data_IF_665543078782
#
_entry.id   IF_665543078782
#
_cell.length_a   1.000
_cell.length_b   1.000
_cell.length_c   1.000
_cell.angle_alpha   90.00
_cell.angle_beta   90.00
_cell.angle_gamma   90.00
#
_symmetry.space_group_name_H-M   'P 1'
#
loop_
_entity.id
_entity.type
_entity.pdbx_description
1 polymer ?
#
# COMPACT_ATOMS: atom_id res chain seq x y z
N UNK A 1 -15.66 -24.40 -19.25
CA UNK A 1 -15.60 -24.56 -17.76
C UNK A 1 -14.04 -23.44 -17.04
N UNK A 2 -14.42 -22.15 -17.16
CA UNK A 2 -13.47 -21.00 -16.29
C UNK A 2 -13.98 -21.10 -14.93
N UNK A 3 -13.46 -22.60 -14.22
CA UNK A 3 -13.60 -21.98 -12.80
C UNK A 3 -12.10 -21.77 -12.46
N UNK A 4 -11.33 -20.68 -12.49
CA UNK A 4 -10.30 -20.08 -11.93
C UNK A 4 -10.82 -20.28 -10.57
N UNK A 5 -9.38 -21.10 -9.48
CA UNK A 5 -9.50 -20.55 -8.95
C UNK A 5 -10.04 -19.28 -7.57
N UNK A 6 -10.65 -19.02 -7.03
CA UNK A 6 -10.52 -18.00 -6.71
C UNK A 6 -9.68 -17.64 -5.64
N UNK A 7 -8.78 -16.45 -6.02
CA UNK A 7 -8.27 -15.94 -5.24
C UNK A 7 -8.17 -16.35 -3.42
N UNK A 8 -6.89 -16.64 -2.62
CA UNK A 8 -7.22 -16.63 -1.13
C UNK A 8 -7.68 -15.61 -1.06
N UNK A 9 -7.47 -14.27 -1.05
CA UNK A 9 -8.12 -13.09 -0.58
C UNK A 9 -9.33 -13.02 -0.37
N UNK A 10 -9.96 -13.44 -1.18
CA UNK A 10 -11.57 -13.73 -1.73
C UNK A 10 -12.12 -14.14 -0.04
N UNK A 11 -11.60 -15.40 0.26
CA UNK A 11 -11.95 -16.12 1.60
C UNK A 11 -11.73 -15.03 2.55
N UNK A 12 -10.99 -14.40 2.78
CA UNK A 12 -10.80 -13.43 3.79
C UNK A 12 -11.85 -12.31 4.09
N UNK A 13 -12.56 -11.76 2.79
CA UNK A 13 -13.21 -11.11 2.85
C UNK A 13 -14.77 -11.00 3.55
N UNK A 14 -15.35 -12.53 3.99
CA UNK A 14 -16.24 -13.20 4.91
C UNK A 14 -18.20 -12.58 4.03
N UNK A 15 -18.08 -11.89 3.17
CA UNK A 15 -19.26 -11.39 2.35
C UNK A 15 -18.28 -10.12 1.83
N UNK A 16 -19.14 -10.05 0.66
CA UNK A 16 -19.11 -8.87 -0.61
C UNK A 16 -20.29 -8.75 -0.75
N UNK A 17 -20.64 -7.23 -1.40
CA UNK A 17 -21.87 -6.44 -1.67
C UNK A 17 -20.90 -5.30 -2.28
N UNK A 18 -21.47 -5.33 -3.22
CA UNK A 18 -20.90 -4.53 -4.57
C UNK A 18 -22.02 -3.15 -4.88
N UNK A 19 -22.00 -2.40 -4.57
CA UNK A 19 -22.90 -0.77 -5.14
C UNK A 19 -22.21 0.06 -5.87
N UNK A 20 -22.58 -0.06 -7.12
CA UNK A 20 -22.15 0.93 -8.05
C UNK A 20 -22.39 0.11 -9.54
N UNK A 21 -21.65 0.47 -10.68
CA UNK A 21 -20.98 0.11 -12.24
C UNK A 21 -20.21 -0.26 -12.43
N UNK A 22 -20.62 -1.30 -13.10
CA UNK A 22 -19.13 -2.22 -13.65
C UNK A 22 -19.26 -2.35 -15.46
N UNK A 23 -18.66 -1.28 -16.35
CA UNK A 23 -18.93 -1.44 -17.57
C UNK A 23 -17.61 -2.27 -18.10
N UNK A 24 -18.31 -2.79 -19.23
CA UNK A 24 -16.87 -3.40 -20.29
C UNK A 24 -17.20 -4.42 -20.72
N UNK A 25 -16.22 -4.77 -20.69
CA UNK A 25 -15.80 -6.91 -21.50
C UNK A 25 -14.36 -6.85 -19.69
N UNK A 26 -13.86 -8.76 -19.94
CA UNK A 26 -13.40 -8.91 -18.90
C UNK A 26 -11.55 -8.17 -19.32
N UNK A 27 -11.61 -7.83 -21.13
CA UNK A 27 -10.51 -7.24 -20.97
C UNK A 27 -9.87 -5.80 -21.49
N UNK A 28 -11.58 -5.25 -20.67
CA UNK A 28 -11.50 -3.41 -20.48
C UNK A 28 -12.71 -3.23 -20.33
N UNK A 29 -12.28 -2.97 -18.79
CA UNK A 29 -13.50 -3.20 -17.32
C UNK A 29 -12.89 -1.75 -16.75
N UNK A 30 -14.30 -0.96 -16.29
CA UNK A 30 -14.78 -0.11 -15.67
C UNK A 30 -14.93 -0.46 -14.59
N UNK A 31 -14.65 -0.27 -13.19
CA UNK A 31 -15.70 -0.17 -11.98
C UNK A 31 -15.49 0.91 -11.47
N UNK A 32 -16.62 2.02 -10.86
CA UNK A 32 -17.17 2.50 -10.05
C UNK A 32 -17.98 1.91 -9.03
N UNK A 33 -17.38 2.45 -8.02
CA UNK A 33 -18.41 1.91 -6.87
C UNK A 33 -17.64 1.33 -5.72
N UNK A 34 -18.83 0.68 -4.63
CA UNK A 34 -18.62 0.80 -3.08
C UNK A 34 -18.43 -0.50 -3.02
N UNK A 35 -17.55 -1.68 -2.35
CA UNK A 35 -17.23 -2.81 -2.26
C UNK A 35 -17.32 -2.43 -0.44
N UNK A 36 -18.06 -3.53 0.36
CA UNK A 36 -18.57 -3.66 1.56
C UNK A 36 -18.21 -5.10 1.69
N UNK A 37 -17.66 -5.57 2.74
CA UNK A 37 -16.89 -6.84 3.01
C UNK A 37 -17.36 -6.60 4.61
N UNK A 38 -16.63 -7.87 5.01
CA UNK A 38 -16.55 -8.17 6.56
C UNK A 38 -15.13 -7.76 7.33
N UNK A 39 -14.63 -7.21 6.15
CA UNK A 39 -13.13 -6.93 6.75
C UNK A 39 -13.27 -5.29 6.31
N UNK A 40 -13.91 -4.05 5.96
CA UNK A 40 -14.01 -3.47 5.85
C UNK A 40 -14.49 -2.59 4.18
N UNK A 41 -14.48 -1.44 4.33
CA UNK A 41 -14.83 -0.39 3.32
C UNK A 41 -14.44 -0.51 1.86
N UNK A 42 -14.33 -0.57 0.54
CA UNK A 42 -13.27 0.08 -0.18
C UNK A 42 -14.23 0.69 -1.32
N UNK A 43 -13.76 1.92 -1.55
CA UNK A 43 -14.43 2.95 -2.79
C UNK A 43 -13.05 2.13 -3.73
N UNK A 44 -14.03 2.25 -5.12
CA UNK A 44 -13.06 2.14 -6.21
C UNK A 44 -13.71 2.76 -7.29
N UNK A 45 -12.73 3.35 -8.31
CA UNK A 45 -12.95 4.18 -9.43
C UNK A 45 -11.74 3.70 -10.28
N UNK A 46 -12.07 2.00 -11.07
CA UNK A 46 -10.50 1.99 -11.50
C UNK A 46 -11.20 1.13 -12.87
N UNK A 47 -10.03 1.61 -13.79
CA UNK A 47 -9.83 1.35 -15.47
C UNK A 47 -9.17 -0.01 -15.59
N UNK A 48 -8.96 -1.26 -16.21
CA UNK A 48 -8.38 -2.45 -16.20
C UNK A 48 -8.49 -2.46 -17.94
N UNK A 49 -7.03 -2.80 -18.11
CA UNK A 49 -7.29 -2.94 -19.86
C UNK A 49 -6.28 -4.30 -19.93
N UNK A 50 -6.69 -5.19 -20.64
CA UNK A 50 -5.97 -6.25 -21.03
C UNK A 50 -5.75 -6.41 -22.72
N UNK A 51 -4.61 -6.17 -23.05
CA UNK A 51 -4.35 -6.33 -25.38
C UNK A 51 -4.45 -7.46 -25.20
N UNK A 52 -4.12 -7.66 -27.35
CA UNK A 52 -4.24 -8.96 -27.29
C UNK A 52 -2.90 -10.11 -27.30
N UNK A 53 -1.45 -9.35 -26.90
CA UNK A 53 -0.70 -9.77 -26.29
C UNK A 53 -0.29 -10.49 -24.69
N UNK A 54 -1.80 -10.44 -24.15
CA UNK A 54 -2.09 -10.39 -22.94
C UNK A 54 -1.70 -9.64 -21.62
N UNK A 55 -0.99 -8.21 -21.47
CA UNK A 55 -0.68 -7.00 -21.22
C UNK A 55 -1.72 -6.76 -20.58
N UNK A 56 -1.19 -6.05 -19.69
CA UNK A 56 -2.28 -5.48 -18.41
C UNK A 56 -1.94 -4.26 -18.02
N UNK A 57 -2.85 -2.75 -18.08
CA UNK A 57 -2.57 -1.99 -17.92
C UNK A 57 -3.94 -1.98 -16.63
N UNK A 58 -3.88 -1.43 -15.17
CA UNK A 58 -4.97 -0.23 -14.53
C UNK A 58 -4.24 0.80 -14.22
N UNK A 59 -5.63 1.69 -14.02
CA UNK A 59 -4.82 2.68 -13.37
C UNK A 59 -6.73 3.13 -12.82
N UNK A 60 -6.47 4.32 -11.83
CA UNK A 60 -7.91 4.97 -10.67
C UNK A 60 -7.65 4.90 -9.89
N UNK A 61 -8.53 5.16 -8.73
CA UNK A 61 -8.40 5.67 -7.42
C UNK A 61 -8.75 4.71 -6.79
N UNK A 62 -8.42 4.53 -5.68
CA UNK A 62 -8.78 3.67 -4.56
C UNK A 62 -8.97 4.10 -3.13
N UNK A 63 -10.26 4.24 -2.34
CA UNK A 63 -10.09 4.69 -0.82
C UNK A 63 -10.55 3.63 0.01
N UNK A 64 -10.41 3.53 0.98
CA UNK A 64 -10.64 2.38 2.16
C UNK A 64 -11.33 3.31 3.43
N UNK A 65 -12.36 2.51 4.47
CA UNK A 65 -12.48 3.15 5.57
C UNK A 65 -12.63 1.69 6.07
N UNK A 66 -11.71 2.16 7.90
CA UNK A 66 -11.89 0.47 8.43
C UNK A 66 -11.39 -0.96 7.31
N UNK A 67 -10.42 -0.92 6.86
CA UNK A 67 -9.98 -1.89 6.19
C UNK A 67 -9.25 -2.59 7.00
N UNK A 68 -9.50 -3.53 7.49
CA UNK A 68 -8.60 -4.53 8.23
C UNK A 68 -8.00 -5.49 7.55
N UNK A 69 -6.45 -4.95 7.45
CA UNK A 69 -5.16 -4.95 6.36
C UNK A 69 -4.61 -6.65 7.20
N UNK A 70 -4.90 -6.48 8.47
CA UNK A 70 -4.49 -7.93 9.02
C UNK A 70 -5.25 -8.98 8.73
N UNK A 71 -6.35 -8.77 8.72
CA UNK A 71 -7.24 -10.21 8.23
C UNK A 71 -7.24 -10.44 6.67
N UNK A 72 -7.14 -9.16 5.50
CA UNK A 72 -6.68 -9.74 4.47
C UNK A 72 -5.53 -10.43 4.39
N UNK A 73 -4.31 -10.36 5.03
CA UNK A 73 -3.13 -10.56 4.74
C UNK A 73 -3.18 -11.73 5.82
N UNK A 74 -3.93 -12.05 6.33
CA UNK A 74 -3.62 -13.64 7.50
C UNK A 74 -2.31 -13.37 8.78
N UNK A 75 -2.05 -12.10 9.01
CA UNK A 75 -1.59 -11.60 9.60
C UNK A 75 -1.70 -10.16 11.02
N UNK A 76 -2.97 -10.96 11.48
CA UNK A 76 -3.82 -9.61 12.47
C UNK A 76 -2.85 -9.71 13.54
N UNK A 77 -1.68 -10.39 14.18
CA UNK A 77 -0.54 -10.39 14.90
C UNK A 77 0.47 -8.64 14.36
N UNK A 78 0.69 -8.66 13.44
CA UNK A 78 1.30 -7.23 12.94
C UNK A 78 0.37 -6.34 12.22
N UNK A 79 -0.23 -6.41 11.69
CA UNK A 79 -1.15 -5.44 10.98
C UNK A 79 -2.98 -5.43 11.31
N UNK A 80 -3.45 -3.90 11.85
CA UNK A 80 -4.39 -3.54 11.67
C UNK A 80 -5.41 -2.93 10.51
N UNK A 81 -6.07 -2.59 11.10
CA UNK A 81 -6.85 -1.40 10.14
C UNK A 81 -5.86 -0.44 8.72
N UNK A 82 -6.66 0.27 7.90
CA UNK A 82 -6.02 1.19 7.12
C UNK A 82 -7.15 2.11 6.47
N UNK A 83 -7.19 3.14 6.72
CA UNK A 83 -7.63 4.25 6.22
C UNK A 83 -7.01 5.19 4.98
N UNK A 84 -7.13 4.39 3.42
CA UNK A 84 -6.41 5.52 2.48
C UNK A 84 -6.83 5.85 1.72
N UNK A 85 -6.75 6.63 1.13
CA UNK A 85 -6.82 7.43 -0.46
C UNK A 85 -5.79 7.17 -1.67
N UNK A 86 -5.62 6.38 -2.54
CA UNK A 86 -4.50 6.08 -3.01
C UNK A 86 -5.52 6.28 -4.85
N UNK A 87 -4.20 6.73 -5.75
CA UNK A 87 -3.96 7.07 -6.77
C UNK A 87 -3.21 6.13 -7.40
N UNK A 88 -3.68 4.70 -8.04
CA UNK A 88 -3.19 3.66 -8.68
C UNK A 88 -2.96 4.04 -9.92
N UNK A 89 -2.03 3.79 -11.04
CA UNK A 89 -1.36 3.25 -12.14
C UNK A 89 -0.31 2.29 -12.45
N UNK A 90 -0.92 1.47 -13.39
CA UNK A 90 0.24 0.14 -13.46
C UNK A 90 -0.03 -0.39 -14.93
N UNK A 91 1.24 -1.36 -15.05
CA UNK A 91 1.32 -2.07 -15.82
C UNK A 91 1.50 -3.81 -15.96
N UNK A 92 1.51 -4.69 -16.69
CA UNK A 92 2.10 -6.09 -16.17
C UNK A 92 2.47 -6.90 -17.27
N UNK A 93 3.45 -6.23 -18.36
CA UNK A 93 3.88 -6.95 -19.26
C UNK A 93 4.28 -8.78 -19.58
N UNK A 94 3.62 -9.20 -20.48
CA UNK A 94 4.28 -10.42 -19.92
C UNK A 94 5.42 -10.60 -20.15
N UNK A 95 6.13 -11.12 -19.35
CA UNK A 95 7.49 -11.58 -19.02
C UNK A 95 8.29 -10.46 -18.24
N UNK A 96 7.20 -9.53 -17.59
CA UNK A 96 8.61 -8.48 -17.15
C UNK A 96 7.46 -8.28 -15.56
N UNK A 97 8.35 -7.98 -14.51
CA UNK A 97 7.76 -7.47 -13.68
C UNK A 97 6.74 -6.25 -13.60
N UNK A 98 5.92 -6.71 -12.80
CA UNK A 98 5.21 -5.57 -12.98
C UNK A 98 5.42 -4.21 -12.06
N UNK A 99 4.62 -3.10 -13.11
CA UNK A 99 5.04 -1.80 -12.37
C UNK A 99 3.71 -0.86 -11.82
N UNK A 100 4.15 -0.01 -10.96
CA UNK A 100 3.00 0.47 -9.98
C UNK A 100 3.62 1.68 -9.66
N UNK A 101 2.77 2.78 -10.60
CA UNK A 101 2.46 3.73 -9.70
C UNK A 101 1.84 4.18 -8.59
N UNK A 102 1.97 4.70 -7.52
CA UNK A 102 1.26 5.06 -6.42
C UNK A 102 1.24 6.25 -5.64
N UNK A 103 0.48 6.84 -5.84
CA UNK A 103 0.19 8.10 -4.83
C UNK A 103 -1.13 8.29 -4.44
N UNK A 104 -1.00 9.12 -2.49
CA UNK A 104 -1.92 9.70 -2.15
C UNK A 104 -1.74 9.93 -0.36
N UNK A 105 -2.59 9.71 -0.20
CA UNK A 105 -2.46 9.90 1.48
C UNK A 105 -3.04 7.84 2.35
N UNK A 106 -2.29 7.48 3.22
CA UNK A 106 -3.21 7.31 4.02
C UNK A 106 -3.19 7.74 5.12
N UNK A 107 -4.33 8.04 5.59
CA UNK A 107 -4.84 8.86 6.87
C UNK A 107 -4.42 7.87 8.10
N UNK A 108 -4.44 6.81 8.38
CA UNK A 108 -4.34 5.88 9.27
C UNK A 108 -4.01 4.62 9.23
N UNK A 109 -2.72 4.36 9.37
CA UNK A 109 -2.41 2.43 9.12
C UNK A 109 -1.90 1.91 10.51
N UNK A 110 -2.46 0.87 11.22
CA UNK A 110 -2.10 0.15 12.43
C UNK A 110 -1.05 -0.92 11.93
N UNK A 111 -0.17 -0.96 12.61
CA UNK A 111 1.14 -1.59 12.61
C UNK A 111 1.61 -2.18 13.93
N UNK A 112 2.09 -3.43 14.43
CA UNK A 112 2.72 -3.35 15.67
C UNK A 112 1.71 -3.01 16.63
N UNK A 113 0.45 -2.82 16.77
CA UNK A 113 -0.60 -2.13 17.51
C UNK A 113 -0.54 -0.62 18.09
N UNK A 114 0.39 0.16 17.01
CA UNK A 114 0.44 1.31 17.25
C UNK A 114 -0.07 1.62 15.68
N UNK A 115 -0.82 3.39 15.64
CA UNK A 115 -1.85 3.24 14.88
C UNK A 115 -1.01 4.55 14.22
N UNK A 116 -0.32 4.57 12.91
CA UNK A 116 0.33 5.56 12.29
C UNK A 116 -0.39 6.61 11.69
N UNK A 117 -0.48 7.52 11.74
CA UNK A 117 -1.01 8.95 11.10
C UNK A 117 -0.66 9.32 10.07
N UNK A 118 -0.96 10.11 9.44
CA UNK A 118 -1.05 11.11 8.30
C UNK A 118 0.18 10.36 7.50
N UNK A 119 -0.07 9.45 6.75
CA UNK A 119 1.22 9.38 5.41
C UNK A 119 0.90 9.71 4.71
N UNK A 120 1.91 10.36 3.71
CA UNK A 120 1.98 10.42 2.47
C UNK A 120 2.86 9.74 1.57
N UNK A 121 2.48 9.08 0.42
CA UNK A 121 3.47 8.63 -0.52
C UNK A 121 3.41 9.16 -2.20
N UNK A 122 4.31 8.78 -3.00
CA UNK A 122 4.16 9.38 -4.20
C UNK A 122 5.51 8.65 -5.11
N UNK A 123 5.19 7.60 -5.55
CA UNK A 123 6.60 6.99 -5.96
C UNK A 123 6.17 6.05 -6.81
N UNK A 124 7.27 4.39 -7.47
CA UNK A 124 6.82 3.53 -8.52
C UNK A 124 7.39 2.18 -7.84
N UNK A 125 6.74 1.77 -7.76
CA UNK A 125 7.18 0.56 -7.35
C UNK A 125 6.67 -0.55 -8.42
N UNK A 126 8.20 -1.04 -8.39
CA UNK A 126 8.95 -1.95 -9.50
C UNK A 126 9.88 -2.82 -9.26
N UNK A 127 9.89 -4.01 -9.67
CA UNK A 127 10.92 -4.91 -9.11
C UNK A 127 11.17 -5.56 -7.89
N UNK A 128 10.31 -5.26 -7.21
CA UNK A 128 10.25 -5.68 -5.70
C UNK A 128 10.90 -4.64 -4.43
N UNK A 129 11.31 -3.26 -5.45
CA UNK A 129 12.03 -2.07 -5.00
C UNK A 129 10.85 -0.58 -5.13
N UNK A 130 10.74 -0.03 -4.35
CA UNK A 130 10.52 1.05 -4.62
C UNK A 130 10.88 2.42 -4.33
N UNK A 131 11.16 3.04 -5.35
CA UNK A 131 11.61 4.51 -5.90
C UNK A 131 10.32 5.65 -5.48
N UNK A 132 11.10 6.61 -4.46
CA UNK A 132 9.76 7.81 -4.60
C UNK A 132 9.81 8.45 -2.90
N UNK A 133 8.86 8.80 -2.55
CA UNK A 133 8.81 10.14 -1.48
C UNK A 133 7.83 8.87 -0.56
N UNK A 134 8.11 9.05 0.25
CA UNK A 134 7.19 8.95 1.91
C UNK A 134 7.65 9.87 3.16
N UNK A 135 6.02 10.37 3.35
CA UNK A 135 6.31 10.94 4.41
C UNK A 135 5.40 10.94 5.28
N UNK A 136 5.31 10.86 6.38
CA UNK A 136 4.65 10.90 8.24
C UNK A 136 4.82 11.99 8.67
N UNK A 137 3.73 12.40 9.50
CA UNK A 137 3.24 13.62 10.51
C UNK A 137 2.51 13.02 11.39
N UNK A 138 3.34 12.42 12.78
CA UNK A 138 2.75 11.61 13.43
C UNK A 138 2.88 12.27 14.83
N UNK A 139 2.04 12.43 16.20
CA UNK A 139 1.95 12.69 16.98
C UNK A 139 3.43 12.29 17.93
N UNK A 140 3.97 11.45 17.64
CA UNK A 140 5.61 10.81 17.72
C UNK A 140 6.19 11.16 17.13
N UNK A 141 6.37 11.87 16.39
CA UNK A 141 7.38 12.03 14.88
C UNK A 141 7.20 12.26 14.03
N UNK A 142 7.89 13.00 13.23
CA UNK A 142 7.70 12.86 11.88
C UNK A 142 8.83 12.19 10.76
N UNK A 143 8.49 11.97 9.87
CA UNK A 143 9.85 11.39 9.03
C UNK A 143 9.34 11.63 7.61
N UNK A 144 10.47 11.86 6.69
CA UNK A 144 10.55 12.27 5.38
C UNK A 144 11.71 11.05 5.02
N UNK A 145 11.34 10.27 3.80
CA UNK A 145 12.29 9.69 2.86
C UNK A 145 12.21 9.83 2.20
N UNK A 146 13.66 10.09 0.97
CA UNK A 146 13.39 10.26 -0.85
C UNK A 146 14.45 9.11 -1.26
N UNK A 147 14.09 8.46 -1.98
CA UNK A 147 14.97 8.05 -2.56
C UNK A 147 14.62 5.83 -3.01
N UNK A 148 14.94 5.07 -3.67
CA UNK A 148 14.71 3.61 -3.75
C UNK A 148 15.12 3.12 -2.41
N UNK A 149 14.25 1.72 -2.98
CA UNK A 149 14.75 0.59 -1.85
C UNK A 149 14.51 -0.65 -2.71
N UNK A 150 14.82 -1.45 -2.77
CA UNK A 150 15.14 -2.71 -2.57
C UNK A 150 15.21 -4.15 -2.32
N UNK A 151 14.31 -4.32 -1.51
CA UNK A 151 14.47 -5.80 -0.43
C UNK A 151 14.30 -7.30 -0.70
N UNK A 152 13.73 -7.29 -2.12
CA UNK A 152 13.19 -8.37 -2.68
C UNK A 152 14.78 -9.04 -3.74
N UNK A 153 16.08 -8.21 -3.96
CA UNK A 153 17.58 -8.48 -4.05
C UNK A 153 17.85 -9.38 -2.39
N UNK A 154 19.28 -10.30 -3.08
CA UNK A 154 19.81 -11.40 -2.45
C UNK A 154 20.18 -10.24 -1.61
N UNK A 155 21.10 -8.83 -1.43
CA UNK A 155 21.72 -8.07 -1.13
C UNK A 155 20.89 -6.52 -1.04
N UNK A 156 20.10 -6.20 0.13
CA UNK A 156 19.35 -4.98 -0.02
C UNK A 156 19.76 -4.19 -0.35
N UNK A 157 19.24 -3.26 -1.20
CA UNK A 157 19.72 -1.99 -2.02
C UNK A 157 18.93 -0.70 -1.57
N UNK A 158 19.34 -0.17 -0.93
CA UNK A 158 19.11 1.63 -0.61
C UNK A 158 19.96 2.79 -1.17
N UNK A 159 19.48 3.56 -1.47
CA UNK A 159 19.87 4.90 -2.15
C UNK A 159 18.90 5.86 -1.66
N UNK A 160 18.75 6.54 -0.74
CA UNK A 160 17.71 7.39 0.11
C UNK A 160 18.50 8.62 1.00
N UNK A 161 17.55 9.26 1.43
CA UNK A 161 17.81 10.13 1.78
C UNK A 161 16.81 10.28 2.79
N UNK A 162 16.95 10.48 4.45
CA UNK A 162 15.65 10.58 5.44
C UNK A 162 16.09 11.24 6.23
N UNK A 163 15.05 12.32 6.98
CA UNK A 163 14.72 12.96 7.61
C UNK A 163 13.73 12.75 9.04
N UNK A 164 14.05 12.54 9.96
CA UNK A 164 13.62 12.10 10.88
C UNK A 164 13.69 13.17 12.17
N UNK A 165 12.15 13.45 12.58
CA UNK A 165 12.34 14.70 13.65
C UNK A 165 11.30 14.39 15.11
N UNK A 166 11.83 14.38 15.87
CA UNK A 166 11.07 13.95 17.22
C UNK A 166 10.98 12.53 17.31
N UNK A 167 11.06 11.92 16.80
CA UNK A 167 10.87 10.53 16.33
C UNK A 167 10.93 9.55 17.82
N UNK A 168 9.96 9.18 18.50
CA UNK A 168 9.76 8.59 19.52
C UNK A 168 9.49 7.17 19.46
N UNK A 169 10.79 6.11 19.30
CA UNK A 169 10.66 4.71 18.90
C UNK A 169 9.81 3.87 19.79
N UNK A 170 9.92 4.02 21.02
CA UNK A 170 8.83 3.71 22.18
C UNK A 170 7.70 3.98 21.92
N UNK A 171 7.15 5.01 21.87
CA UNK A 171 5.99 5.24 21.69
C UNK A 171 5.35 4.74 20.26
N UNK A 172 6.36 4.87 19.25
CA UNK A 172 5.63 4.03 17.86
C UNK A 172 5.71 2.72 17.59
N UNK A 173 6.17 1.98 18.77
CA UNK A 173 6.24 0.48 19.01
C UNK A 173 7.74 0.02 18.34
N UNK A 174 8.28 0.51 17.71
CA UNK A 174 9.90 0.11 16.81
C UNK A 174 10.84 -0.40 17.26
N UNK A 175 10.41 0.28 19.28
CA UNK A 175 11.67 -0.28 19.83
C UNK A 175 11.19 -0.21 21.50
N UNK A 176 11.79 -1.05 22.08
CA UNK A 176 11.66 -1.40 23.56
C UNK A 176 13.21 -0.88 24.35
N UNK A 177 13.89 -0.52 23.62
CA UNK A 177 15.30 -0.31 23.72
C UNK A 177 15.43 1.01 23.64
N UNK A 178 14.55 2.26 23.63
CA UNK A 178 15.07 3.38 23.47
C UNK A 178 13.83 4.08 24.32
N UNK A 179 13.64 3.87 24.96
CA UNK A 179 12.59 4.48 25.96
C UNK A 179 12.75 6.11 26.16
N UNK A 180 11.47 6.76 26.32
CA UNK A 180 11.61 8.24 26.36
C UNK A 180 12.82 8.92 25.67
N UNK A 181 12.84 8.44 24.75
CA UNK A 181 14.15 8.93 23.90
C UNK A 181 13.50 9.63 22.54
N UNK A 182 13.83 10.68 22.13
CA UNK A 182 13.64 11.56 21.00
C UNK A 182 15.17 11.62 19.94
N UNK A 183 14.29 11.13 19.05
CA UNK A 183 15.71 10.77 17.62
C UNK A 183 15.01 11.98 16.76
N UNK A 184 16.46 13.02 16.23
CA UNK A 184 16.22 13.76 15.35
C UNK A 184 17.57 13.82 13.97
N UNK A 185 17.24 13.10 13.11
CA UNK A 185 18.63 13.11 12.00
C UNK A 185 18.52 13.05 10.71
N UNK A 186 19.89 13.29 10.23
CA UNK A 186 19.39 13.61 8.54
C UNK A 186 20.42 12.10 8.15
N UNK A 187 20.06 11.23 7.50
CA UNK A 187 20.51 9.96 6.83
C UNK A 187 20.21 10.18 5.33
N UNK A 188 22.01 10.18 4.97
CA UNK A 188 22.26 9.67 2.98
C UNK A 188 22.70 8.10 3.43
N UNK A 189 22.09 7.11 2.77
CA UNK A 189 22.23 6.35 2.17
C UNK A 189 22.28 5.37 0.88
N UNK A 190 22.95 4.87 0.61
CA UNK A 190 24.23 4.57 -0.27
C UNK A 190 24.71 3.34 -0.46
N UNK A 191 24.19 1.78 -0.60
CA UNK A 191 24.29 0.92 -0.57
C UNK A 191 23.48 -0.53 -1.47
#
# INVERSE_FOLDING_TARGET
>A
NVAGKVPPIFQQLEYVRFSGDATGYLHDLIITGLLRTGVGTIKADVMMSIDKQQNRTYSGNIASADLNVGKLLDNEKKFGTADFNLELKGFNYKNHYPESYIKGNIASFEYSQYKYENIALDGVYKDGGFNGKLAMDDDNGSVQINGNFNVACAIPEFNLKAVLKNLRPDNLHLSDKYKDTDISLNVTADF
#
